data_IF_721580154727
#
_entry.id   IF_721580154727
#
_cell.length_a   1.000
_cell.length_b   1.000
_cell.length_c   1.000
_cell.angle_alpha   90.00
_cell.angle_beta   90.00
_cell.angle_gamma   90.00
#
_symmetry.space_group_name_H-M   'P 1'
#
loop_
_entity.id
_entity.type
_entity.pdbx_description
1 polymer ?
#
# COMPACT_ATOMS: atom_id res chain seq x y z
N UNK A 1 -3.29 34.30 -2.76
CA UNK A 1 -3.64 33.16 -3.58
C UNK A 1 -3.24 31.74 -3.00
N UNK A 2 -2.21 31.57 -2.21
CA UNK A 2 -1.67 30.30 -1.86
C UNK A 2 -2.44 29.44 -1.04
N UNK A 3 -3.55 29.44 -1.18
CA UNK A 3 -4.66 28.14 -0.87
C UNK A 3 -4.37 27.40 -2.00
N UNK A 4 -4.50 27.49 -3.35
CA UNK A 4 -4.55 26.69 -4.16
C UNK A 4 -3.10 25.88 -4.55
N UNK A 5 -2.26 27.03 -4.02
CA UNK A 5 -1.23 25.82 -4.24
C UNK A 5 -0.04 24.29 -3.44
N UNK A 6 -1.05 24.79 -2.16
CA UNK A 6 -0.98 23.44 -1.00
C UNK A 6 -2.04 22.31 -1.27
N UNK A 7 -3.42 23.11 -1.70
CA UNK A 7 -4.15 22.08 -2.41
C UNK A 7 -3.68 21.04 -3.32
N UNK A 8 -3.36 21.84 -3.97
CA UNK A 8 -2.83 21.01 -5.28
C UNK A 8 -1.65 19.89 -5.14
N UNK A 9 -0.84 20.20 -4.22
CA UNK A 9 0.63 19.60 -3.57
C UNK A 9 0.02 18.13 -2.59
N UNK A 10 -0.98 18.62 -1.86
CA UNK A 10 -1.82 17.47 -0.85
C UNK A 10 -2.61 16.46 -2.03
N UNK A 11 -3.36 16.80 -2.89
CA UNK A 11 -3.60 16.23 -4.20
C UNK A 11 -3.03 15.11 -4.68
N UNK A 12 -2.05 15.98 -5.30
CA UNK A 12 -0.57 15.11 -5.79
C UNK A 12 0.07 13.99 -4.92
N UNK A 13 -0.27 14.45 -3.65
CA UNK A 13 0.63 13.39 -2.79
C UNK A 13 -0.44 11.99 -2.16
N UNK A 14 -1.54 12.80 -2.31
CA UNK A 14 -3.22 11.81 -2.11
C UNK A 14 -3.06 10.43 -3.49
N UNK A 15 -2.83 11.37 -4.80
CA UNK A 15 -2.80 10.61 -5.98
C UNK A 15 -1.99 9.25 -5.82
N UNK A 16 -0.39 10.01 -5.09
CA UNK A 16 0.66 8.61 -5.31
C UNK A 16 0.13 7.77 -4.71
N UNK A 17 -0.28 7.65 -3.39
CA UNK A 17 -0.73 6.87 -2.75
C UNK A 17 -1.57 5.55 -3.01
N UNK A 18 -2.68 6.69 -3.68
CA UNK A 18 -4.21 5.91 -3.90
C UNK A 18 -3.40 5.09 -5.45
N UNK A 19 -2.01 5.62 -6.07
CA UNK A 19 -1.54 4.87 -7.64
C UNK A 19 -0.47 3.24 -6.86
N UNK A 20 -0.25 3.80 -5.91
CA UNK A 20 1.02 2.85 -5.25
C UNK A 20 -0.06 1.66 -5.13
N UNK A 21 -1.08 2.12 -3.84
CA UNK A 21 -2.12 1.23 -3.65
C UNK A 21 -2.93 0.39 -4.97
N UNK A 22 -3.07 0.87 -5.72
CA UNK A 22 -4.05 0.20 -7.03
C UNK A 22 -2.83 -0.68 -7.63
N UNK A 23 -1.59 0.06 -7.69
CA UNK A 23 -0.56 -0.63 -8.47
C UNK A 23 -0.30 -2.01 -7.44
N UNK A 24 0.04 -2.00 -6.30
CA UNK A 24 0.09 -3.47 -5.32
C UNK A 24 -1.03 -4.17 -5.39
N UNK A 25 -2.23 -3.79 -5.28
CA UNK A 25 -3.24 -4.95 -5.32
C UNK A 25 -3.21 -5.25 -6.91
N UNK A 26 -3.34 -4.22 -7.87
CA UNK A 26 -2.95 -5.23 -9.06
C UNK A 26 -1.78 -6.49 -9.39
N UNK A 27 -1.10 -5.89 -8.64
CA UNK A 27 -0.15 -7.46 -8.74
C UNK A 27 -0.24 -8.40 -7.75
N UNK A 28 -0.66 -7.93 -6.83
CA UNK A 28 -1.19 -9.26 -6.18
C UNK A 28 -2.42 -9.86 -6.45
N UNK A 29 -4.10 -9.22 -7.21
CA UNK A 29 -4.57 -10.02 -8.04
C UNK A 29 -4.24 -10.67 -9.39
N UNK A 30 -3.63 -9.83 -10.03
CA UNK A 30 -3.49 -9.94 -11.71
C UNK A 30 -1.97 -10.64 -11.86
N UNK A 31 -0.60 -10.42 -11.42
CA UNK A 31 0.35 -10.74 -11.42
C UNK A 31 0.43 -11.74 -11.02
N UNK A 32 0.09 -12.34 -9.45
CA UNK A 32 0.21 -13.75 -8.75
C UNK A 32 -0.81 -14.84 -9.48
N UNK A 33 -1.82 -14.55 -9.85
CA UNK A 33 -2.61 -15.15 -10.12
C UNK A 33 -2.03 -15.55 -12.26
N UNK A 34 -1.86 -14.30 -12.95
CA UNK A 34 -1.23 -15.00 -14.30
C UNK A 34 -0.06 -15.19 -14.19
N UNK A 35 0.69 -15.15 -12.99
CA UNK A 35 1.85 -16.45 -12.89
C UNK A 35 2.00 -17.31 -12.32
N UNK A 36 0.32 -17.87 -11.80
CA UNK A 36 0.61 -18.82 -10.95
C UNK A 36 0.50 -20.16 -11.60
N UNK A 37 0.64 -20.38 -12.76
CA UNK A 37 1.46 -21.22 -13.34
C UNK A 37 2.68 -21.91 -13.59
N UNK A 38 3.42 -20.44 -13.52
CA UNK A 38 5.26 -20.41 -13.60
C UNK A 38 5.60 -20.55 -12.20
N UNK A 39 4.97 -19.92 -11.00
CA UNK A 39 4.73 -19.88 -9.02
C UNK A 39 4.83 -21.46 -8.81
N UNK A 40 4.30 -22.43 -9.59
CA UNK A 40 3.85 -23.81 -8.83
C UNK A 40 4.92 -24.25 -8.43
N UNK A 41 6.29 -24.03 -8.36
CA UNK A 41 7.50 -24.37 -7.40
C UNK A 41 6.62 -24.86 -5.73
N UNK A 42 7.10 -25.75 -5.37
CA UNK A 42 6.73 -26.93 -4.34
C UNK A 42 7.46 -25.49 -3.15
N UNK A 43 6.90 -25.17 -2.42
CA UNK A 43 7.34 -23.93 -0.90
C UNK A 43 7.05 -24.46 -0.01
N UNK A 44 7.70 -25.36 0.75
CA UNK A 44 6.98 -26.07 2.41
C UNK A 44 6.17 -26.95 1.52
N UNK A 45 6.07 -27.72 0.53
CA UNK A 45 5.49 -28.94 0.38
C UNK A 45 4.17 -28.36 -0.59
N UNK A 46 4.04 -27.40 -0.48
CA UNK A 46 2.58 -27.12 -0.97
C UNK A 46 2.95 -25.70 -2.59
N UNK A 47 1.97 -25.79 -3.28
CA UNK A 47 2.20 -24.90 -4.49
C UNK A 47 2.16 -23.01 -4.45
N UNK A 48 3.40 -22.75 -4.41
CA UNK A 48 4.12 -21.30 -3.35
C UNK A 48 2.59 -20.16 -4.14
N UNK A 49 1.86 -20.35 -5.44
CA UNK A 49 1.36 -19.40 -5.85
C UNK A 49 -0.22 -19.61 -4.76
N UNK A 50 -0.59 -20.82 -3.94
CA UNK A 50 -1.49 -21.22 -3.33
C UNK A 50 -1.01 -20.33 -1.68
N UNK A 51 -0.08 -20.85 -1.13
CA UNK A 51 0.42 -19.97 -0.36
C UNK A 51 0.28 -18.49 -0.19
N UNK A 52 0.80 -17.89 -1.28
CA UNK A 52 0.93 -16.49 -1.56
C UNK A 52 -0.71 -15.89 -1.58
N UNK A 53 -2.16 -16.88 -2.30
CA UNK A 53 -3.13 -16.29 -2.55
C UNK A 53 -3.63 -16.62 -0.53
N UNK A 54 -3.28 -17.85 -0.01
CA UNK A 54 -3.84 -17.97 1.52
C UNK A 54 -2.73 -17.12 2.60
N UNK A 55 -1.93 -16.35 2.75
CA UNK A 55 -0.96 -15.61 3.99
C UNK A 55 -0.13 -14.55 2.78
N UNK A 56 0.46 -14.78 1.84
CA UNK A 56 1.31 -13.30 0.92
C UNK A 56 0.27 -12.43 0.83
N UNK A 57 -1.08 -12.43 0.56
CA UNK A 57 -1.70 -11.50 0.07
C UNK A 57 -1.93 -10.57 1.13
N UNK A 58 -2.53 -11.36 2.64
CA UNK A 58 -2.80 -11.02 3.88
C UNK A 58 -1.58 -9.96 4.15
N UNK A 59 -0.09 -10.75 4.03
CA UNK A 59 0.82 -10.22 4.57
C UNK A 59 1.19 -8.56 3.85
N UNK A 60 0.91 -8.56 2.32
CA UNK A 60 0.77 -7.37 1.62
C UNK A 60 -0.15 -6.72 1.97
N UNK A 61 -1.77 -7.01 2.28
CA UNK A 61 -2.09 -6.28 3.06
C UNK A 61 -1.96 -5.41 3.89
N UNK A 62 -1.16 -5.89 4.95
CA UNK A 62 -0.95 -4.89 5.93
C UNK A 62 0.37 -4.43 6.04
N UNK A 63 1.59 -4.93 5.00
CA UNK A 63 2.47 -4.04 4.63
C UNK A 63 1.87 -2.48 4.40
N UNK A 64 1.00 -2.67 3.46
CA UNK A 64 0.36 -1.70 2.82
C UNK A 64 -0.56 -0.65 3.58
N UNK A 65 -1.11 -1.32 4.91
CA UNK A 65 -1.56 -1.25 5.66
C UNK A 65 -0.71 0.29 6.06
N UNK A 66 0.71 -0.24 7.10
CA UNK A 66 1.58 0.17 7.96
C UNK A 66 2.01 0.70 6.87
N UNK A 67 2.52 0.47 5.49
CA UNK A 67 3.34 2.10 4.48
C UNK A 67 2.23 3.01 4.66
N UNK A 68 0.29 2.93 4.81
CA UNK A 68 -0.22 4.07 4.58
C UNK A 68 -0.08 4.85 5.64
N UNK A 69 -0.13 4.58 6.70
CA UNK A 69 0.09 4.70 8.53
C UNK A 69 0.98 5.40 8.48
N UNK A 70 2.41 5.19 7.75
CA UNK A 70 3.35 5.72 8.06
C UNK A 70 3.73 7.44 7.52
N UNK A 71 2.71 6.96 5.98
CA UNK A 71 2.92 8.14 4.90
C UNK A 71 1.81 9.26 5.48
N UNK A 72 0.61 8.79 6.09
CA UNK A 72 -0.03 10.05 5.94
C UNK A 72 0.17 10.86 7.58
N UNK A 73 1.21 9.80 8.68
CA UNK A 73 1.73 9.95 9.84
C UNK A 73 3.05 11.13 9.20
N UNK A 74 3.69 10.75 8.32
CA UNK A 74 4.60 11.81 7.56
C UNK A 74 4.16 12.92 7.54
N UNK A 75 3.01 13.10 6.69
CA UNK A 75 2.43 14.12 5.70
C UNK A 75 1.86 14.90 7.21
N UNK A 76 1.64 14.74 7.83
CA UNK A 76 1.12 15.10 9.22
C UNK A 76 1.83 15.88 9.98
N UNK A 77 2.90 15.08 10.27
CA UNK A 77 4.31 15.70 10.89
C UNK A 77 4.91 16.94 10.21
N UNK A 78 4.36 16.94 8.68
CA UNK A 78 5.15 17.99 7.86
C UNK A 78 4.26 19.17 7.47
N UNK A 79 2.89 18.75 8.01
CA UNK A 79 1.56 19.97 7.93
C UNK A 79 1.46 20.32 9.33
N UNK A 80 2.32 19.98 10.11
CA UNK A 80 1.84 20.46 11.69
C UNK A 80 0.41 20.36 12.25
N UNK A 81 -0.09 18.96 11.79
CA UNK A 81 -1.38 18.57 12.55
C UNK A 81 -1.06 17.53 13.57
N UNK A 82 -0.16 17.65 14.06
CA UNK A 82 -0.14 16.24 15.01
C UNK A 82 -1.07 17.20 15.98
N UNK A 83 -2.25 16.83 16.36
CA UNK A 83 -2.86 16.72 17.53
C UNK A 83 -2.97 15.94 18.30
N UNK A 84 -1.62 15.82 19.05
CA UNK A 84 -1.31 14.90 19.88
C UNK A 84 -1.16 15.82 21.66
N UNK A 85 -1.74 17.28 21.24
CA UNK A 85 -2.07 18.38 22.47
C UNK A 85 -3.23 18.65 22.03
N UNK A 86 -4.05 17.40 22.55
CA UNK A 86 -5.43 17.83 23.12
C UNK A 86 -5.50 16.83 24.42
N UNK A 87 -5.82 18.20 25.14
CA UNK A 87 -4.74 17.98 26.61
C UNK A 87 -6.00 16.62 27.21
#
# INVERSE_FOLDING_TARGET
MELSAKHHEYWRRNLRIASILLAIWFVVTFVIAYFARSLTFDFFGWPFSFWVAAQGALVVYLLLIIYYARYMNKMDQEFGVAEGDLE
#
